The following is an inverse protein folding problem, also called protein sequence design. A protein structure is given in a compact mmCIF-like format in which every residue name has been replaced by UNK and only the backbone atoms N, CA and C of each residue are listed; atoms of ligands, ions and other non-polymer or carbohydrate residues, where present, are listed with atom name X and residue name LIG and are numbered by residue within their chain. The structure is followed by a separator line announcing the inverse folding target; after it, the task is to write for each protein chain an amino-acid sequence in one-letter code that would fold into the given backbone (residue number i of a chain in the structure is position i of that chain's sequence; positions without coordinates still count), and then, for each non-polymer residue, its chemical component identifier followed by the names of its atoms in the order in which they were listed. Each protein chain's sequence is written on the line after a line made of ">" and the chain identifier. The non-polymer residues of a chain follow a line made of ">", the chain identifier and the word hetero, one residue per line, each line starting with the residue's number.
data_IF_059019648429
#
_entry.id   IF_059019648429
#
_cell.length_a   1.000
_cell.length_b   1.000
_cell.length_c   1.000
_cell.angle_alpha   90.00
_cell.angle_beta   90.00
_cell.angle_gamma   90.00
#
_symmetry.space_group_name_H-M   'P 1'
#
loop_
_entity.id
_entity.type
_entity.pdbx_description
1 polymer ?
#
# COMPACT_ATOMS: atom_id res chain seq x y z
N UNK A 1 7.28 19.84 -25.22
CA UNK A 1 8.74 19.94 -24.32
C UNK A 1 9.27 18.42 -24.48
N UNK A 2 8.54 17.72 -24.14
CA UNK A 2 8.79 16.00 -24.02
C UNK A 2 9.55 15.65 -25.65
N UNK A 3 8.68 15.78 -26.41
CA UNK A 3 9.35 15.53 -28.08
C UNK A 3 11.20 16.41 -28.05
N UNK A 4 11.18 17.14 -27.37
CA UNK A 4 12.24 18.05 -27.71
C UNK A 4 13.90 17.00 -27.16
N UNK A 5 13.60 16.38 -26.17
CA UNK A 5 14.52 15.45 -25.43
C UNK A 5 14.53 14.04 -25.58
N UNK A 6 13.93 14.08 -26.81
CA UNK A 6 13.42 12.40 -26.99
C UNK A 6 12.90 11.70 -26.27
N UNK A 7 12.46 12.25 -25.38
CA UNK A 7 11.38 11.23 -24.11
C UNK A 7 10.30 10.69 -24.19
N UNK A 8 10.07 9.38 -24.29
CA UNK A 8 8.68 8.96 -24.91
C UNK A 8 7.41 9.54 -23.19
N UNK A 9 6.40 10.18 -23.46
CA UNK A 9 5.32 10.72 -23.07
C UNK A 9 4.48 9.27 -22.33
N UNK A 10 4.64 9.48 -21.20
CA UNK A 10 3.79 8.09 -20.71
C UNK A 10 2.06 8.70 -20.11
N UNK A 11 1.49 7.74 -21.23
CA UNK A 11 0.13 7.41 -20.99
C UNK A 11 -0.39 7.59 -19.95
N UNK A 12 -1.44 8.20 -19.09
CA UNK A 12 -1.95 7.25 -17.75
C UNK A 12 -3.05 7.08 -18.18
N UNK A 13 -3.13 5.44 -17.28
CA UNK A 13 -2.57 5.46 -16.32
C UNK A 13 -1.22 4.62 -16.17
N UNK A 14 -0.49 5.45 -15.33
CA UNK A 14 0.96 4.93 -15.33
C UNK A 14 0.94 4.02 -13.70
N UNK A 15 1.93 3.09 -13.73
CA UNK A 15 2.72 2.89 -12.71
C UNK A 15 3.74 3.90 -11.81
N UNK A 16 3.78 4.89 -11.03
CA UNK A 16 4.48 5.03 -10.10
C UNK A 16 4.99 4.70 -8.89
N UNK A 17 6.46 4.48 -8.17
CA UNK A 17 6.23 3.97 -7.02
C UNK A 17 5.63 2.45 -6.63
N UNK A 18 5.25 2.07 -7.59
CA UNK A 18 4.16 0.55 -7.22
C UNK A 18 2.73 1.01 -7.01
N UNK A 19 2.18 2.37 -7.28
CA UNK A 19 1.31 2.77 -7.31
C UNK A 19 0.82 3.45 -8.53
N UNK A 20 -0.68 3.11 -9.31
CA UNK A 20 -1.16 3.33 -10.17
C UNK A 20 -1.82 5.18 -10.00
N UNK A 21 -1.10 5.94 -10.83
CA UNK A 21 -0.98 7.10 -10.70
C UNK A 21 -2.01 7.48 -12.16
N UNK A 22 -3.17 8.51 -12.07
CA UNK A 22 -4.19 8.70 -13.21
C UNK A 22 -5.19 7.66 -12.93
N UNK A 23 -5.61 6.89 -12.21
CA UNK A 23 -6.76 6.28 -11.67
C UNK A 23 -7.41 6.89 -10.46
N UNK A 24 -8.86 6.46 -10.74
CA UNK A 24 -9.79 6.93 -9.59
C UNK A 24 -9.42 6.38 -8.36
N UNK A 25 -8.73 6.85 -7.88
CA UNK A 25 -8.44 6.45 -6.16
C UNK A 25 -9.18 6.10 -4.78
N UNK A 26 -10.51 6.94 -5.41
CA UNK A 26 -12.11 6.56 -4.48
C UNK A 26 -12.44 5.79 -4.93
N UNK A 27 -12.31 4.85 -5.54
CA UNK A 27 -12.87 3.33 -6.08
C UNK A 27 -12.04 2.15 -5.11
N UNK A 28 -12.66 1.65 -4.56
CA UNK A 28 -12.57 0.27 -3.64
C UNK A 28 -11.70 -0.85 -4.70
N UNK A 29 -11.45 -1.27 -5.76
CA UNK A 29 -11.32 -1.73 -6.65
C UNK A 29 -9.76 -1.04 -6.89
N UNK A 30 -9.49 -0.48 -7.07
CA UNK A 30 -7.92 0.04 -7.73
C UNK A 30 -7.45 0.35 -6.09
N UNK A 31 -7.54 0.07 -5.26
CA UNK A 31 -6.63 0.02 -4.04
C UNK A 31 -6.58 -1.61 -4.00
N UNK A 32 -6.58 -2.96 -4.84
CA UNK A 32 -7.04 -4.13 -4.57
C UNK A 32 -5.36 -4.71 -4.47
N UNK A 33 -4.36 -3.89 -5.44
CA UNK A 33 -2.88 -4.01 -5.79
C UNK A 33 -2.07 -3.38 -4.75
N UNK A 34 -2.23 -2.36 -3.67
CA UNK A 34 -1.96 -2.03 -2.75
C UNK A 34 -2.45 -2.68 -1.63
N UNK A 35 -3.94 -3.06 -1.28
CA UNK A 35 -4.00 -4.75 -0.44
C UNK A 35 -3.12 -5.59 -0.44
N UNK A 36 -3.05 -5.87 -1.91
CA UNK A 36 -2.25 -7.52 -2.19
C UNK A 36 -1.20 -6.90 -1.61
N UNK A 37 0.17 -5.98 -2.09
CA UNK A 37 1.20 -4.92 -1.60
C UNK A 37 1.21 -5.54 0.12
N UNK A 38 0.34 -4.87 0.70
CA UNK A 38 0.45 -4.90 2.07
C UNK A 38 0.16 -6.61 2.68
N UNK A 39 -0.50 -7.29 1.94
CA UNK A 39 -0.91 -9.11 2.60
C UNK A 39 0.79 -9.65 2.36
N UNK A 40 1.37 -9.47 0.68
CA UNK A 40 2.15 -9.55 0.34
C UNK A 40 3.25 -9.78 1.66
N UNK A 41 3.41 -8.67 2.01
CA UNK A 41 4.71 -8.13 2.80
C UNK A 41 4.39 -8.69 4.33
N UNK A 42 3.42 -9.00 4.32
CA UNK A 42 2.80 -8.82 6.12
C UNK A 42 2.97 -11.07 5.68
N UNK A 43 2.94 -11.36 5.05
CA UNK A 43 2.68 -12.84 4.69
C UNK A 43 4.18 -13.37 4.98
N UNK A 44 5.15 -12.60 4.32
CA UNK A 44 6.52 -12.40 4.40
C UNK A 44 7.26 -12.44 5.76
N UNK A 45 6.70 -12.17 6.73
CA UNK A 45 6.73 -12.50 8.22
C UNK A 45 6.10 -13.08 8.92
N UNK A 46 6.86 -14.21 9.41
CA UNK A 46 6.55 -15.17 9.90
C UNK A 46 5.82 -14.84 11.59
N UNK A 47 4.40 -14.22 11.82
CA UNK A 47 4.01 -14.05 13.23
C UNK A 47 4.11 -14.77 13.89
N UNK A 48 4.34 -16.03 13.92
CA UNK A 48 4.84 -17.04 14.83
C UNK A 48 5.97 -17.32 15.15
N UNK A 49 7.05 -17.02 14.46
CA UNK A 49 8.36 -16.70 14.74
C UNK A 49 8.98 -15.38 15.05
N UNK A 50 8.09 -14.16 15.35
CA UNK A 50 8.48 -13.67 16.28
C UNK A 50 7.80 -13.29 17.81
N UNK A 51 8.94 -12.78 18.42
CA UNK A 51 8.16 -11.95 19.69
C UNK A 51 6.83 -10.91 19.00
N UNK A 52 5.84 -10.80 20.68
CA UNK A 52 4.44 -9.89 20.43
C UNK A 52 5.14 -8.09 20.04
N UNK A 53 6.37 -8.29 20.64
CA UNK A 53 7.27 -7.17 20.45
C UNK A 53 8.08 -6.81 19.19
N UNK A 54 8.76 -7.52 19.05
CA UNK A 54 8.90 -7.68 17.37
C UNK A 54 7.53 -7.51 16.54
N UNK A 55 6.69 -8.43 16.48
CA UNK A 55 5.47 -8.21 15.92
C UNK A 55 4.81 -6.68 15.39
N UNK A 56 4.98 -5.84 16.88
CA UNK A 56 4.66 -4.66 16.86
C UNK A 56 5.09 -3.64 16.21
N UNK A 57 6.54 -3.84 16.29
CA UNK A 57 7.75 -2.77 15.88
C UNK A 57 7.57 -3.46 13.91
N UNK A 58 7.26 -4.70 14.26
CA UNK A 58 7.15 -4.84 12.91
C UNK A 58 6.01 -4.07 11.76
N UNK A 59 4.89 -4.75 12.29
CA UNK A 59 3.83 -3.98 12.34
C UNK A 59 3.71 -2.24 11.86
N UNK A 60 4.27 -1.66 13.12
CA UNK A 60 4.59 -0.06 12.91
C UNK A 60 5.65 0.53 11.95
N UNK A 61 6.78 -0.47 11.58
CA UNK A 61 7.57 -0.07 10.33
C UNK A 61 6.86 -0.43 9.34
N UNK A 62 6.67 -1.45 8.81
CA UNK A 62 5.94 -2.15 7.73
C UNK A 62 4.85 -1.08 7.18
N UNK A 63 3.53 -1.36 8.01
CA UNK A 63 2.24 -0.69 7.96
C UNK A 63 2.37 0.39 8.50
N UNK A 64 3.00 1.24 8.65
CA UNK A 64 2.89 2.74 9.30
C UNK A 64 3.63 3.20 8.31
N UNK A 65 4.44 3.46 7.50
CA UNK A 65 5.41 4.10 6.22
C UNK A 65 4.74 3.64 4.92
N UNK A 66 3.94 2.67 5.23
CA UNK A 66 3.07 2.28 3.32
C UNK A 66 1.83 2.99 3.80
N UNK A 67 1.31 2.76 4.71
CA UNK A 67 0.27 3.61 4.88
C UNK A 67 0.17 5.20 4.75
N UNK A 68 1.37 5.28 5.82
CA UNK A 68 1.65 6.95 5.58
C UNK A 68 1.53 7.89 4.17
N UNK A 69 2.36 6.89 3.70
CA UNK A 69 2.87 7.22 1.88
C UNK A 69 1.50 7.03 0.91
N UNK A 70 0.39 6.49 1.10
CA UNK A 70 -0.27 6.08 0.02
C UNK A 70 -1.63 7.47 0.97
N UNK A 71 -1.95 7.27 2.20
CA UNK A 71 -3.06 8.02 2.23
C UNK A 71 -2.32 9.88 2.66
N UNK A 72 -0.95 10.17 2.32
CA UNK A 72 -0.38 11.10 1.90
C UNK A 72 -1.18 11.60 0.23
N UNK A 73 -0.91 10.78 -0.57
CA UNK A 73 -1.37 11.09 -1.88
C UNK A 73 -2.85 11.06 -2.42
N UNK A 74 -3.56 10.05 -1.25
CA UNK A 74 -5.11 10.17 -1.84
C UNK A 74 -5.93 10.01 -0.55
N UNK A 75 -7.14 10.18 -0.66
CA UNK A 75 -7.87 9.61 0.48
C UNK A 75 -8.66 8.24 0.54
N UNK A 76 -8.44 7.85 1.71
CA UNK A 76 -8.49 6.43 1.52
C UNK A 76 -10.27 6.58 1.86
N UNK A 77 -11.00 5.41 0.67
CA UNK A 77 -12.07 4.59 1.02
C UNK A 77 -12.05 4.14 2.86
N UNK A 78 -12.72 4.26 3.37
CA UNK A 78 -13.74 3.69 4.78
C UNK A 78 -13.72 2.11 4.31
N UNK A 79 -13.59 1.36 3.42
CA UNK A 79 -13.75 0.22 3.43
C UNK A 79 -12.31 -0.04 3.22
N UNK A 80 -11.69 0.02 2.70
CA UNK A 80 -10.25 -0.44 2.61
C UNK A 80 -8.88 0.28 4.08
N UNK A 81 -9.54 1.07 4.67
CA UNK A 81 -9.31 1.47 6.10
C UNK A 81 -9.09 0.14 7.04
N UNK A 82 -10.79 -0.03 6.61
CA UNK A 82 -11.18 -0.98 7.30
C UNK A 82 -10.25 -2.46 7.49
N UNK A 83 -9.99 -2.73 6.30
CA UNK A 83 -9.29 -3.72 5.74
C UNK A 83 -7.81 -3.86 6.29
N UNK A 84 -7.70 -3.13 5.94
CA UNK A 84 -6.12 -2.75 6.58
C UNK A 84 -5.78 -3.03 7.81
N UNK A 85 -6.75 -2.12 8.89
CA UNK A 85 -7.05 -2.62 10.39
C UNK A 85 -7.11 -4.02 10.44
N UNK A 86 -7.97 -4.48 9.61
CA UNK A 86 -8.33 -6.10 10.36
C UNK A 86 -7.08 -6.64 9.99
N UNK A 87 -6.48 -6.72 8.15
CA UNK A 87 -5.20 -7.59 8.38
C UNK A 87 -4.03 -7.03 9.33
N UNK A 88 -3.62 -6.10 10.22
CA UNK A 88 -3.23 -5.69 11.36
C UNK A 88 -3.70 -6.47 12.47
N UNK A 89 -4.86 -6.33 12.85
CA UNK A 89 -4.92 -7.09 13.91
C UNK A 89 -4.87 -8.78 13.93
N UNK A 90 -5.28 -9.04 12.40
CA UNK A 90 -4.77 -10.62 11.74
C UNK A 90 -3.23 -10.96 12.26
N UNK A 91 -2.47 -9.98 12.43
CA UNK A 91 -0.86 -10.28 12.52
C UNK A 91 -0.56 -10.58 14.06
N UNK A 92 -1.30 -9.84 14.71
CA UNK A 92 -1.39 -10.01 16.23
C UNK A 92 -2.02 -11.55 17.24
N UNK A 93 -3.09 -11.78 16.56
CA UNK A 93 -4.05 -13.00 16.81
C UNK A 93 -3.13 -14.03 16.20
#
# INVERSE_FOLDING_TARGET
>A
MAGILGCGAAALPLKYLGMPVGCNMARCSNWDAIVQKFASKLSLWNAKLLSTGGCLSLIKSVLGNLTTYYMSLYKVPVSIYNKLESMRNNFFI
#
